data_IF_458081258647
#
_entry.id   IF_458081258647
#
_cell.length_a   1.000
_cell.length_b   1.000
_cell.length_c   1.000
_cell.angle_alpha   90.00
_cell.angle_beta   90.00
_cell.angle_gamma   90.00
#
_symmetry.space_group_name_H-M   'P 1'
#
loop_
_entity.id
_entity.type
_entity.pdbx_description
1 polymer ?
#
# COMPACT_ATOMS: atom_id res chain seq x y z
N UNK A 1 0.02 2.14 -14.14
CA UNK A 1 0.71 1.44 -13.33
C UNK A 1 0.80 1.81 -12.25
N UNK A 2 0.42 2.87 -11.58
CA UNK A 2 0.02 4.00 -10.21
C UNK A 2 -1.22 2.59 -9.63
N UNK A 3 -2.17 2.37 -10.34
CA UNK A 3 -2.83 1.89 -9.33
C UNK A 3 -2.19 0.65 -8.82
N UNK A 4 -1.52 -0.84 -9.66
CA UNK A 4 -1.38 -1.87 -8.98
C UNK A 4 0.09 -1.55 -8.17
N UNK A 5 0.52 -0.42 -7.85
CA UNK A 5 1.78 0.06 -7.28
C UNK A 5 1.13 0.20 -6.13
N UNK A 6 0.11 1.16 -5.82
CA UNK A 6 -0.58 1.43 -4.61
C UNK A 6 -1.14 -0.11 -4.41
N UNK A 7 -1.77 -0.85 -4.83
CA UNK A 7 -2.13 -2.89 -4.71
C UNK A 7 -1.03 -2.86 -3.69
N UNK A 8 0.21 -3.08 -4.31
CA UNK A 8 1.23 -3.92 -4.16
C UNK A 8 1.89 -3.10 -2.99
N UNK A 9 1.94 -1.95 -2.63
CA UNK A 9 2.38 -0.98 -1.22
C UNK A 9 1.47 -1.69 -0.18
N UNK A 10 0.31 -0.97 -0.55
CA UNK A 10 -0.61 -1.57 1.06
C UNK A 10 -0.81 -2.97 1.61
N UNK A 11 -0.50 -3.71 0.46
CA UNK A 11 -0.59 -5.13 0.22
C UNK A 11 0.88 -5.44 1.45
N UNK A 12 1.78 -5.02 0.69
CA UNK A 12 3.76 -5.35 1.29
C UNK A 12 3.30 -4.43 2.87
N UNK A 13 2.50 -3.53 2.98
CA UNK A 13 2.22 -2.85 4.51
C UNK A 13 1.78 -3.78 5.24
N UNK A 14 0.48 -4.34 4.41
CA UNK A 14 -0.58 -4.65 5.64
C UNK A 14 0.20 -5.85 6.25
N UNK A 15 0.68 -7.21 5.21
CA UNK A 15 1.32 -8.04 5.59
C UNK A 15 2.80 -8.10 6.48
N UNK A 16 3.25 -7.11 6.04
CA UNK A 16 4.42 -6.68 7.37
C UNK A 16 4.24 -6.66 8.30
N UNK A 17 2.66 -5.78 8.71
CA UNK A 17 2.42 -5.27 10.13
C UNK A 17 1.76 -6.69 11.02
N UNK A 18 0.50 -7.10 9.93
CA UNK A 18 -0.45 -8.08 10.42
C UNK A 18 -0.31 -9.47 9.82
N UNK A 19 0.67 -9.90 9.18
CA UNK A 19 0.95 -11.36 8.96
C UNK A 19 0.30 -12.70 9.42
N UNK A 20 0.69 -12.22 10.44
CA UNK A 20 0.33 -13.76 11.18
C UNK A 20 -1.33 -13.26 12.24
N UNK A 21 -1.66 -12.14 12.78
CA UNK A 21 -2.53 -11.53 13.70
C UNK A 21 -3.91 -11.83 12.37
N UNK A 22 -3.74 -12.08 11.40
CA UNK A 22 -5.19 -11.96 10.22
C UNK A 22 -5.73 -12.83 10.71
N UNK A 23 -5.20 -14.24 10.86
CA UNK A 23 -5.63 -15.28 10.58
C UNK A 23 -6.90 -15.26 12.17
N UNK A 24 -6.53 -14.54 12.85
CA UNK A 24 -7.62 -15.17 14.10
C UNK A 24 -8.41 -13.46 14.18
N UNK A 25 -8.42 -12.55 13.54
CA UNK A 25 -8.51 -10.94 13.43
C UNK A 25 -10.09 -11.18 13.50
N UNK A 26 -10.72 -10.35 14.73
CA UNK A 26 -12.54 -9.64 14.95
C UNK A 26 -12.27 -9.46 13.17
N UNK A 27 -13.67 -8.67 13.46
CA UNK A 27 -14.06 -7.98 12.20
C UNK A 27 -13.74 -6.98 12.63
N UNK A 28 -13.20 -5.74 11.37
CA UNK A 28 -12.54 -4.56 11.43
C UNK A 28 -11.07 -4.45 12.09
N UNK A 29 -10.74 -5.31 12.53
CA UNK A 29 -9.85 -5.11 14.23
C UNK A 29 -8.61 -4.54 13.17
N UNK A 30 -8.17 -4.49 12.41
CA UNK A 30 -6.77 -3.17 11.74
C UNK A 30 -7.78 -1.97 11.22
N UNK A 31 -8.90 -1.95 11.57
CA UNK A 31 -9.43 -0.55 10.52
C UNK A 31 -8.78 0.60 10.78
N UNK A 32 -8.97 0.76 12.34
CA UNK A 32 -8.54 1.80 13.35
C UNK A 32 -7.35 2.67 13.16
N UNK A 33 -6.33 1.74 12.71
CA UNK A 33 -4.71 1.51 12.18
C UNK A 33 -4.61 1.81 10.58
N UNK A 34 -5.07 0.85 9.94
CA UNK A 34 -4.57 0.78 8.58
C UNK A 34 -5.47 1.26 8.00
N UNK A 35 -6.83 2.08 8.12
CA UNK A 35 -7.14 3.16 7.27
C UNK A 35 -6.59 4.65 7.47
N UNK A 36 -5.63 4.69 8.05
CA UNK A 36 -4.85 6.11 8.02
C UNK A 36 -3.93 5.84 7.09
N UNK A 37 -3.25 4.59 7.21
CA UNK A 37 -2.22 4.48 5.71
C UNK A 37 -2.65 4.34 4.82
N UNK A 38 -3.60 3.66 4.68
CA UNK A 38 -4.69 3.39 2.60
C UNK A 38 -5.29 4.84 2.50
N UNK A 39 -5.87 5.75 3.80
CA UNK A 39 -5.53 6.76 3.01
C UNK A 39 -4.39 7.83 2.65
N UNK A 40 -3.77 7.59 3.16
CA UNK A 40 -2.40 8.61 3.18
C UNK A 40 -1.66 7.90 1.64
N UNK A 41 -1.50 6.85 1.53
CA UNK A 41 -1.71 6.29 0.34
C UNK A 41 -1.91 6.23 -0.90
N UNK A 42 -3.63 6.34 -0.60
CA UNK A 42 -4.47 6.63 -1.61
C UNK A 42 -3.93 8.28 -2.27
N UNK A 43 -4.00 9.61 -1.29
CA UNK A 43 -3.21 10.28 -1.33
C UNK A 43 -2.20 10.67 -2.49
N UNK A 44 -1.09 10.09 -1.74
CA UNK A 44 0.05 10.16 -2.54
C UNK A 44 -0.28 9.48 -3.94
N UNK A 45 -0.62 8.37 -4.24
CA UNK A 45 -0.52 7.73 -5.89
C UNK A 45 -1.88 8.47 -6.47
N UNK A 46 -2.88 9.45 -5.84
CA UNK A 46 -3.76 10.28 -6.73
C UNK A 46 -3.23 11.04 -7.57
N UNK A 47 -2.58 11.98 -6.02
CA UNK A 47 -2.24 13.44 -6.08
C UNK A 47 -0.72 14.06 -6.61
N UNK A 48 0.01 13.07 -6.03
CA UNK A 48 1.60 13.56 -5.80
C UNK A 48 2.07 12.73 -7.44
N UNK A 49 2.53 13.85 -8.46
CA UNK A 49 3.50 13.55 -9.80
C UNK A 49 4.89 12.66 -9.15
N UNK A 50 5.44 12.71 -7.76
CA UNK A 50 6.49 12.06 -7.72
C UNK A 50 6.25 10.35 -7.41
N UNK A 51 4.92 9.91 -7.27
CA UNK A 51 4.38 8.50 -7.41
C UNK A 51 4.70 7.90 -8.91
N UNK A 52 4.58 8.55 -9.81
CA UNK A 52 4.56 7.97 -11.03
C UNK A 52 6.17 8.19 -11.41
N UNK A 53 6.85 8.96 -11.09
CA UNK A 53 8.63 8.75 -11.20
C UNK A 53 9.30 8.02 -10.48
N UNK A 54 8.92 7.44 -8.75
CA UNK A 54 9.15 6.51 -8.31
C UNK A 54 9.23 4.89 -9.18
N UNK A 55 7.75 4.82 -9.58
CA UNK A 55 7.17 3.84 -10.45
C UNK A 55 7.53 3.43 -11.38
N UNK A 56 8.57 4.82 -12.64
CA UNK A 56 9.30 4.25 -13.50
C UNK A 56 10.52 3.71 -13.45
N UNK A 57 11.15 4.33 -12.75
CA UNK A 57 12.77 4.03 -12.14
C UNK A 57 12.98 2.43 -11.31
N UNK A 58 11.14 2.09 -10.57
CA UNK A 58 11.14 0.49 -10.90
C UNK A 58 10.51 -0.33 -11.67
N UNK A 59 10.09 0.42 -12.69
CA UNK A 59 9.45 -0.73 -13.97
C UNK A 59 10.89 -0.67 -14.41
N UNK A 60 12.36 0.03 -14.40
CA UNK A 60 13.11 -0.12 -15.29
C UNK A 60 14.45 -1.19 -14.72
N UNK A 61 14.49 -0.90 -12.88
CA UNK A 61 15.06 -2.01 -12.55
C UNK A 61 14.80 -3.67 -12.79
N UNK A 62 13.85 -3.46 -12.84
CA UNK A 62 12.76 -5.31 -13.28
C UNK A 62 12.98 -5.72 -14.50
N UNK A 63 13.51 -4.95 -15.43
CA UNK A 63 14.33 -5.63 -16.61
C UNK A 63 15.50 -6.43 -16.73
#
# INVERSE_FOLDING_TARGET
RIPFAFLEDIHSRFVKTYGRAVHSALPYAMNDEFSRVLSQQMDYYSNDPNADRINRMRGEMNQ
#
